data_IF_555835836321
#
_entry.id   IF_555835836321
#
_cell.length_a   1.000
_cell.length_b   1.000
_cell.length_c   1.000
_cell.angle_alpha   90.00
_cell.angle_beta   90.00
_cell.angle_gamma   90.00
#
_symmetry.space_group_name_H-M   'P 1'
#
loop_
_entity.id
_entity.type
_entity.pdbx_description
1 polymer ?
#
# COMPACT_ATOMS: atom_id res chain seq x y z
N UNK A 1 -3.98 21.22 -27.25
CA UNK A 1 -3.48 22.80 -26.41
C UNK A 1 -3.16 22.23 -24.88
N UNK A 2 -2.10 22.65 -24.61
CA UNK A 2 -2.25 22.34 -23.21
C UNK A 2 -2.33 23.83 -22.44
N UNK A 3 -3.47 23.63 -21.51
CA UNK A 3 -4.05 24.68 -20.57
C UNK A 3 -3.21 24.71 -19.83
N UNK A 4 -2.46 25.57 -19.21
CA UNK A 4 -1.18 25.80 -18.61
C UNK A 4 -2.63 25.76 -17.13
N UNK A 5 -2.21 25.56 -16.02
CA UNK A 5 -3.19 25.77 -15.02
C UNK A 5 -2.84 27.13 -13.88
N UNK A 6 -3.62 27.90 -13.77
CA UNK A 6 -3.36 28.95 -13.31
C UNK A 6 -3.48 28.71 -11.89
N UNK A 7 -2.37 29.37 -10.96
CA UNK A 7 -2.49 29.21 -9.48
C UNK A 7 -3.46 30.84 -9.40
N UNK A 8 -4.70 30.64 -9.06
CA UNK A 8 -5.33 31.37 -7.80
C UNK A 8 -4.18 31.81 -6.45
N UNK A 9 -4.61 33.58 -6.27
CA UNK A 9 -4.27 33.46 -5.39
C UNK A 9 -4.55 33.69 -4.00
N UNK A 10 -5.60 33.18 -4.03
CA UNK A 10 -6.75 32.44 -2.86
C UNK A 10 -6.49 30.93 -2.33
N UNK A 11 -5.54 29.83 -3.40
CA UNK A 11 -5.25 28.79 -3.14
C UNK A 11 -3.87 28.19 -2.99
N UNK A 12 -3.16 29.68 -3.29
CA UNK A 12 -1.25 29.75 -3.54
C UNK A 12 -0.65 29.29 -2.25
N UNK A 13 -1.08 29.67 -1.51
CA UNK A 13 -0.11 29.66 0.04
C UNK A 13 -0.38 27.68 -0.13
N UNK A 14 -1.76 27.37 -0.06
CA UNK A 14 -2.04 25.94 0.43
C UNK A 14 -1.77 24.92 -0.66
N UNK A 15 -1.52 25.34 -1.98
CA UNK A 15 -0.64 24.57 -3.26
C UNK A 15 0.93 24.34 -2.97
N UNK A 16 1.95 25.49 -2.47
CA UNK A 16 2.49 25.99 -2.19
C UNK A 16 2.82 24.91 -0.70
N UNK A 17 2.23 24.47 -0.17
CA UNK A 17 2.60 23.88 1.85
C UNK A 17 2.29 22.52 0.71
N UNK A 18 1.59 21.89 -0.09
CA UNK A 18 1.15 20.73 -0.23
C UNK A 18 1.91 20.39 -1.77
N UNK A 19 2.72 21.47 -2.30
CA UNK A 19 4.08 20.62 -2.81
C UNK A 19 5.17 20.77 -2.33
N UNK A 20 5.53 21.76 -0.91
CA UNK A 20 7.04 21.13 -0.25
C UNK A 20 6.44 20.32 0.36
N UNK A 21 5.74 19.79 1.25
CA UNK A 21 5.50 18.56 1.20
C UNK A 21 5.16 17.47 1.04
N UNK A 22 5.21 17.72 -0.37
CA UNK A 22 5.06 16.35 -1.13
C UNK A 22 3.79 15.29 -1.18
N UNK A 23 2.78 15.94 -0.38
CA UNK A 23 1.71 15.35 0.05
C UNK A 23 1.07 14.98 -1.81
N UNK A 24 0.64 13.37 -2.05
CA UNK A 24 0.17 12.77 -3.26
C UNK A 24 -1.55 12.44 -2.49
N UNK A 25 -1.79 12.14 -1.88
CA UNK A 25 -3.12 12.06 -1.48
C UNK A 25 -3.24 12.80 0.08
N UNK A 26 -4.31 14.10 -0.18
CA UNK A 26 -4.89 15.39 0.65
C UNK A 26 -6.41 14.75 1.24
N UNK A 27 -6.53 14.61 2.34
CA UNK A 27 -7.90 14.24 3.06
C UNK A 27 -8.11 15.78 3.85
N UNK A 28 -9.81 15.38 4.25
CA UNK A 28 -10.17 16.34 4.33
C UNK A 28 -9.69 16.87 5.73
N UNK A 29 -8.71 16.48 6.16
CA UNK A 29 -8.06 16.39 7.68
C UNK A 29 -7.04 17.12 7.44
N UNK A 30 -6.16 16.55 6.28
CA UNK A 30 -4.74 17.08 5.98
C UNK A 30 -4.86 18.39 5.51
N UNK A 31 -5.86 18.96 4.70
CA UNK A 31 -6.25 20.09 4.09
C UNK A 31 -6.51 21.15 5.48
N UNK A 32 -7.66 20.53 6.32
CA UNK A 32 -7.65 21.46 7.45
C UNK A 32 -6.67 21.83 8.29
N UNK A 33 -5.61 20.79 8.36
CA UNK A 33 -4.28 21.06 8.94
C UNK A 33 -3.58 22.23 8.32
N UNK A 34 -3.48 22.01 7.38
CA UNK A 34 -2.60 22.94 6.08
C UNK A 34 -3.04 24.16 6.30
N UNK A 35 -4.53 24.46 6.35
CA UNK A 35 -5.15 25.98 6.45
C UNK A 35 -4.73 26.29 7.35
N UNK A 36 -4.98 25.36 8.69
CA UNK A 36 -4.91 26.16 9.99
C UNK A 36 -3.10 26.86 10.28
N UNK A 37 -2.20 26.12 9.98
CA UNK A 37 -0.90 26.27 9.36
C UNK A 37 -0.32 28.11 9.01
N UNK A 38 -0.77 27.80 7.54
CA UNK A 38 -1.03 29.54 7.13
C UNK A 38 -1.68 30.39 7.38
N UNK A 39 -2.71 29.79 8.32
CA UNK A 39 -3.61 31.03 8.68
C UNK A 39 -4.84 31.40 8.13
N UNK A 40 -5.18 30.27 7.08
CA UNK A 40 -6.65 29.91 6.68
C UNK A 40 -7.79 29.77 7.56
N UNK A 41 -8.90 30.71 7.34
CA UNK A 41 -9.82 30.18 7.93
C UNK A 41 -11.07 29.97 7.80
N UNK A 42 -10.75 29.33 5.98
CA UNK A 42 -12.56 29.29 5.76
C UNK A 42 -12.48 27.54 5.71
N UNK A 43 -13.62 27.07 5.44
CA UNK A 43 -14.01 25.72 5.01
C UNK A 43 -12.98 25.04 4.60
N UNK A 44 -12.64 23.91 5.04
CA UNK A 44 -11.98 22.93 4.42
C UNK A 44 -12.48 22.37 3.34
N UNK A 45 -13.94 21.80 3.00
CA UNK A 45 -14.39 21.50 2.45
C UNK A 45 -14.93 22.70 1.24
N UNK A 46 -15.09 23.64 1.27
CA UNK A 46 -15.12 24.50 0.21
C UNK A 46 -13.79 24.91 -0.42
N UNK A 47 -12.75 24.91 0.42
CA UNK A 47 -11.59 25.33 -0.16
C UNK A 47 -10.76 23.60 -1.22
N UNK A 48 -11.72 22.47 -0.94
CA UNK A 48 -11.33 21.38 -1.52
C UNK A 48 -12.06 21.48 -2.85
N UNK A 49 -12.91 22.00 -3.22
CA UNK A 49 -14.29 21.95 -3.84
C UNK A 49 -13.51 22.99 -5.05
N UNK A 50 -12.69 24.52 -4.73
CA UNK A 50 -12.03 25.28 -5.17
C UNK A 50 -10.69 25.03 -5.80
N UNK A 51 -9.67 24.21 -4.88
CA UNK A 51 -8.56 23.28 -5.66
C UNK A 51 -8.93 22.27 -6.58
N UNK A 52 -10.12 20.98 -6.67
CA UNK A 52 -10.54 20.20 -7.48
C UNK A 52 -11.51 20.81 -9.05
N UNK A 53 -11.70 21.84 -8.53
CA UNK A 53 -12.34 23.00 -10.17
C UNK A 53 -11.14 23.56 -10.58
N UNK A 54 -10.53 24.11 -9.66
CA UNK A 54 -9.05 24.84 -10.53
C UNK A 54 -8.07 24.06 -11.07
N UNK A 55 -8.42 22.37 -10.67
CA UNK A 55 -7.64 21.18 -11.63
C UNK A 55 -6.34 20.85 -10.24
N UNK A 56 -6.41 21.05 -9.49
CA UNK A 56 -5.32 20.72 -8.62
C UNK A 56 -5.24 19.51 -7.70
N UNK A 57 -6.56 19.28 -7.49
CA UNK A 57 -7.22 18.15 -7.00
C UNK A 57 -7.34 17.26 -8.21
N UNK A 58 -7.05 15.74 -7.87
CA UNK A 58 -7.68 14.86 -8.55
C UNK A 58 -8.99 13.64 -7.93
N UNK A 59 -9.97 13.40 -8.68
CA UNK A 59 -11.15 13.31 -8.15
C UNK A 59 -10.52 10.99 -7.44
N UNK A 60 -11.07 10.94 -6.48
CA UNK A 60 -10.79 9.51 -5.83
C UNK A 60 -11.79 8.99 -6.08
N UNK A 61 -12.14 7.97 -5.78
CA UNK A 61 -13.27 6.72 -5.26
C UNK A 61 -13.25 7.12 -3.71
N UNK A 62 -12.69 6.69 -3.28
CA UNK A 62 -12.54 7.43 -1.56
C UNK A 62 -12.67 8.61 -1.57
N UNK A 63 -13.95 8.41 -0.56
CA UNK A 63 -14.47 10.01 0.12
C UNK A 63 -13.52 10.73 0.98
N UNK A 64 -13.66 11.82 0.85
CA UNK A 64 -13.17 12.96 1.62
C UNK A 64 -11.55 12.67 1.12
N UNK A 65 -10.61 12.11 0.62
CA UNK A 65 -9.20 12.24 0.23
C UNK A 65 -9.44 12.35 -1.45
N UNK A 66 -8.57 13.25 -1.92
CA UNK A 66 -8.67 13.94 -3.44
C UNK A 66 -6.71 13.49 -3.42
N UNK A 67 -6.28 12.93 -4.87
CA UNK A 67 -5.15 12.75 -5.37
C UNK A 67 -4.35 14.74 -5.63
N UNK A 68 -3.56 15.07 -5.22
CA UNK A 68 -2.81 16.02 -5.30
C UNK A 68 -2.24 16.24 -6.51
N UNK A 69 -2.30 17.16 -7.92
CA UNK A 69 -1.88 17.39 -8.51
C UNK A 69 -0.96 18.00 -8.99
N UNK A 70 0.31 17.82 -8.62
CA UNK A 70 1.52 19.13 -8.81
C UNK A 70 1.53 19.67 -10.10
N UNK A 71 2.21 20.90 -9.97
CA UNK A 71 2.55 21.60 -11.23
C UNK A 71 3.39 21.29 -12.13
N UNK A 72 4.38 20.38 -11.37
CA UNK A 72 5.62 19.75 -12.20
C UNK A 72 5.36 18.64 -13.04
N UNK A 73 4.02 17.99 -12.82
CA UNK A 73 3.13 17.29 -13.91
C UNK A 73 2.70 17.61 -14.70
N UNK A 74 2.23 19.04 -14.94
CA UNK A 74 2.15 19.81 -15.96
C UNK A 74 0.75 19.76 -16.53
N UNK A 75 -0.26 18.93 -15.98
CA UNK A 75 -1.48 19.24 -15.94
C UNK A 75 -2.77 18.89 -14.73
N UNK A 76 -3.89 18.26 -15.34
CA UNK A 76 -4.96 17.68 -14.23
C UNK A 76 -4.98 16.45 -14.67
N UNK A 77 -3.97 15.60 -14.59
CA UNK A 77 -3.93 14.20 -15.14
C UNK A 77 -3.19 13.80 -13.80
N UNK A 78 -3.54 12.59 -13.01
CA UNK A 78 -3.39 11.90 -12.12
C UNK A 78 -2.17 11.10 -12.36
N UNK A 79 -0.97 10.87 -11.44
CA UNK A 79 0.15 10.22 -11.47
C UNK A 79 0.18 9.01 -12.24
N UNK A 80 -1.16 8.24 -12.42
CA UNK A 80 -0.92 6.86 -12.95
C UNK A 80 -0.56 5.76 -11.94
N UNK A 81 -0.47 6.41 -10.33
CA UNK A 81 -0.52 5.52 -9.64
C UNK A 81 -1.59 4.42 -8.65
N UNK A 82 -0.84 3.40 -9.53
CA UNK A 82 -2.09 2.24 -9.15
C UNK A 82 -2.73 2.05 -7.75
N UNK A 83 -1.51 2.15 -6.85
CA UNK A 83 -1.85 2.05 -5.64
C UNK A 83 -2.50 3.59 -4.56
N UNK A 84 -3.15 4.78 -5.53
CA UNK A 84 -3.42 5.83 -5.18
C UNK A 84 -4.73 5.60 -3.83
N UNK A 85 -5.48 4.40 -4.71
CA UNK A 85 -7.10 4.11 -3.55
C UNK A 85 -6.25 3.90 -2.40
N UNK A 86 -5.20 3.07 -2.70
CA UNK A 86 -5.02 2.25 -1.09
C UNK A 86 -4.81 2.76 -0.15
N UNK A 87 -3.33 4.41 -0.82
CA UNK A 87 -3.14 5.09 -0.36
C UNK A 87 -3.92 6.07 0.65
N UNK A 88 -5.02 6.08 -0.13
CA UNK A 88 -6.24 6.89 0.08
C UNK A 88 -6.95 6.74 1.39
N UNK A 89 -7.55 5.07 0.99
CA UNK A 89 -7.76 4.28 2.52
C UNK A 89 -7.34 4.21 3.88
N UNK A 90 -5.72 3.95 3.56
CA UNK A 90 -4.70 3.92 5.11
C UNK A 90 -4.63 5.28 5.40
N UNK A 91 -4.35 6.57 4.44
CA UNK A 91 -4.60 8.25 5.40
C UNK A 91 -6.02 8.63 5.34
N UNK A 92 -7.64 8.19 4.99
CA UNK A 92 -8.35 8.00 5.61
C UNK A 92 -8.64 7.27 7.21
N UNK A 93 -8.13 6.21 6.65
CA UNK A 93 -8.07 5.27 8.62
C UNK A 93 -7.07 4.44 8.19
N UNK A 94 -6.50 5.17 9.20
CA UNK A 94 -4.92 4.76 9.59
C UNK A 94 -4.71 3.69 10.15
N UNK A 95 -6.15 2.88 10.90
CA UNK A 95 -5.99 1.69 11.41
C UNK A 95 -6.35 0.78 10.85
N UNK A 96 -6.79 1.22 9.52
CA UNK A 96 -7.28 -0.28 8.41
C UNK A 96 -6.22 -1.17 8.30
N UNK A 97 -6.77 -2.58 8.63
CA UNK A 97 -5.63 -3.48 8.46
C UNK A 97 -4.89 -3.93 7.33
N UNK A 98 -5.61 -3.26 6.17
CA UNK A 98 -5.36 -3.12 4.52
C UNK A 98 -3.49 -3.76 4.63
N UNK A 99 -3.21 -4.53 3.88
CA UNK A 99 -1.76 -4.87 3.39
C UNK A 99 -1.20 -4.85 2.36
N UNK A 100 -0.57 -4.28 1.15
CA UNK A 100 -0.16 -4.68 -0.23
C UNK A 100 0.06 -6.13 0.03
N UNK A 101 -0.09 -7.23 -0.94
CA UNK A 101 0.14 -8.79 -0.40
C UNK A 101 0.64 -9.37 -2.12
N UNK A 102 1.18 -10.71 -1.99
CA UNK A 102 1.40 -11.53 -3.53
C UNK A 102 1.95 -10.74 -4.37
N UNK A 103 1.52 -10.78 -5.53
CA UNK A 103 1.93 -9.98 -6.51
C UNK A 103 2.28 -8.85 -6.52
N UNK A 104 0.91 -7.79 -5.65
CA UNK A 104 1.29 -6.36 -5.80
C UNK A 104 2.69 -6.40 -5.13
N UNK A 105 2.68 -6.91 -3.51
CA UNK A 105 3.85 -6.54 -2.91
C UNK A 105 5.04 -7.15 -3.66
N UNK A 106 5.10 -8.21 -4.39
CA UNK A 106 6.09 -8.84 -4.79
C UNK A 106 6.99 -7.04 -5.96
N UNK A 107 5.67 -6.67 -6.83
CA UNK A 107 6.03 -5.68 -8.06
C UNK A 107 6.48 -4.49 -7.24
N UNK A 108 6.19 -4.23 -5.81
CA UNK A 108 6.84 -2.76 -5.35
C UNK A 108 7.87 -3.34 -4.74
N UNK A 109 8.21 -4.62 -4.21
CA UNK A 109 9.75 -4.68 -4.21
C UNK A 109 10.59 -5.75 -5.13
N UNK A 110 10.30 -5.43 -6.58
CA UNK A 110 10.93 -5.63 -7.68
C UNK A 110 11.32 -6.88 -7.77
N UNK A 111 10.29 -8.00 -7.39
CA UNK A 111 10.66 -9.45 -7.57
C UNK A 111 9.74 -9.87 -8.57
N UNK A 112 8.56 -9.16 -9.02
CA UNK A 112 7.72 -9.45 -10.11
C UNK A 112 8.58 -8.62 -11.13
N UNK A 113 8.29 -9.67 -12.43
CA UNK A 113 8.57 -9.02 -13.70
C UNK A 113 6.94 -8.93 -14.10
N UNK A 114 5.77 -9.09 -14.33
CA UNK A 114 5.09 -8.77 -14.54
C UNK A 114 3.71 -8.11 -13.43
N UNK A 115 3.25 -7.07 -14.04
CA UNK A 115 2.40 -6.14 -13.39
C UNK A 115 0.56 -7.26 -13.02
N UNK A 116 0.36 -7.08 -12.27
CA UNK A 116 -0.41 -7.77 -11.71
C UNK A 116 -1.84 -6.76 -12.54
N UNK A 117 -3.33 -8.10 -13.05
CA UNK A 117 -4.28 -7.21 -13.78
C UNK A 117 -5.52 -6.79 -12.33
N UNK A 118 -5.12 -7.21 -11.57
CA UNK A 118 -6.01 -6.98 -10.14
C UNK A 118 -4.58 -6.67 -9.25
N UNK A 119 -4.73 -5.43 -8.15
CA UNK A 119 -3.95 -5.30 -7.24
C UNK A 119 -4.58 -6.49 -6.36
N UNK A 120 -3.64 -6.91 -5.63
CA UNK A 120 -3.85 -7.85 -4.05
C UNK A 120 -3.37 -7.23 -3.03
N UNK A 121 -4.17 -7.64 -1.83
CA UNK A 121 -4.14 -7.07 -0.66
C UNK A 121 -4.31 -7.86 0.26
N UNK A 122 -3.81 -8.33 1.61
CA UNK A 122 -4.17 -9.36 2.64
C UNK A 122 -5.42 -8.50 3.44
N UNK A 123 -6.59 -8.76 3.77
CA UNK A 123 -6.98 -8.58 4.80
C UNK A 123 -7.92 -9.51 5.82
N UNK A 124 -7.61 -8.90 7.38
CA UNK A 124 -8.65 -10.01 8.23
C UNK A 124 -10.19 -10.20 7.61
N UNK A 125 -10.26 -11.25 8.50
CA UNK A 125 -11.82 -11.87 7.70
C UNK A 125 -12.84 -10.94 8.37
N UNK A 126 -12.37 -10.69 9.48
CA UNK A 126 -13.56 -9.42 10.47
C UNK A 126 -13.37 -8.05 9.78
N UNK A 127 -12.27 -7.62 8.88
CA UNK A 127 -12.35 -6.33 8.42
C UNK A 127 -12.68 -6.04 7.24
N UNK A 128 -13.77 -5.04 7.28
CA UNK A 128 -14.62 -4.40 5.71
C UNK A 128 -13.71 -4.35 5.05
N UNK A 129 -14.13 -4.83 4.00
CA UNK A 129 -13.42 -4.78 2.62
C UNK A 129 -14.22 -2.55 1.93
N UNK A 130 -13.25 -2.10 1.49
CA UNK A 130 -13.20 -0.94 1.43
C UNK A 130 -14.37 -0.94 0.04
N UNK A 131 -15.43 -0.17 -0.37
CA UNK A 131 -15.73 -0.21 -1.64
C UNK A 131 -15.23 0.49 -2.68
N UNK A 132 -14.17 1.45 -2.51
CA UNK A 132 -13.29 2.41 -3.20
C UNK A 132 -12.54 1.21 -4.34
N UNK A 133 -12.07 0.51 -3.61
CA UNK A 133 -11.21 -0.52 -4.10
C UNK A 133 -11.90 -1.50 -4.87
N UNK A 134 -13.19 -1.95 -5.30
CA UNK A 134 -13.75 -2.95 -5.61
C UNK A 134 -13.79 -2.64 -7.41
N UNK A 135 -13.46 -4.19 -7.69
CA UNK A 135 -13.16 -4.52 -9.29
C UNK A 135 -11.52 -3.98 -9.55
N UNK A 136 -10.85 -3.46 -9.14
CA UNK A 136 -9.59 -2.89 -9.73
C UNK A 136 -8.57 -3.60 -8.35
N UNK A 137 -9.17 -4.21 -6.91
CA UNK A 137 -8.78 -5.07 -6.51
C UNK A 137 -9.20 -6.32 -5.61
N UNK A 138 -8.16 -7.82 -5.73
CA UNK A 138 -8.68 -8.98 -4.89
C UNK A 138 -7.98 -8.79 -3.37
N UNK A 139 -8.96 -9.05 -2.73
CA UNK A 139 -8.80 -9.89 -1.30
C UNK A 139 -7.68 -10.81 -1.09
N UNK A 140 -6.93 -11.53 -0.31
CA UNK A 140 -6.21 -12.85 0.08
C UNK A 140 -6.59 -12.94 1.83
N UNK A 141 -6.59 -13.72 2.26
CA UNK A 141 -6.90 -14.15 3.31
C UNK A 141 -5.11 -14.45 3.33
N UNK A 142 -4.48 -14.26 4.62
CA UNK A 142 -3.02 -14.69 5.06
C UNK A 142 -3.24 -14.32 6.68
N UNK A 143 -2.81 -15.78 7.16
CA UNK A 143 -2.53 -15.66 8.59
C UNK A 143 -0.97 -14.89 8.81
N UNK A 144 -0.99 -13.69 9.31
CA UNK A 144 0.76 -13.07 9.48
C UNK A 144 1.07 -13.60 10.76
N UNK A 145 1.52 -14.94 11.13
CA UNK A 145 2.05 -15.38 11.93
C UNK A 145 3.08 -14.31 12.24
N UNK A 146 2.87 -13.94 13.72
CA UNK A 146 4.01 -12.77 14.26
C UNK A 146 5.18 -13.21 14.60
N UNK A 147 6.22 -12.43 13.67
CA UNK A 147 7.47 -12.85 13.76
C UNK A 147 8.14 -12.85 15.44
N UNK A 148 7.37 -12.25 15.94
CA UNK A 148 7.79 -12.25 17.77
C UNK A 148 7.96 -14.02 17.95
N UNK A 149 6.68 -14.62 17.35
CA UNK A 149 7.03 -16.28 17.90
C UNK A 149 8.14 -16.82 17.43
N UNK A 150 9.35 -16.63 17.67
CA UNK A 150 10.30 -17.14 17.59
C UNK A 150 10.48 -18.26 19.05
N UNK A 151 9.55 -19.20 18.71
CA UNK A 151 9.42 -20.18 19.92
C UNK A 151 8.49 -20.73 20.17
N UNK A 152 8.44 -22.57 19.67
CA UNK A 152 8.49 -23.83 18.95
C UNK A 152 7.79 -24.33 17.81
N UNK A 153 8.45 -23.90 16.70
CA UNK A 153 8.71 -24.60 15.88
C UNK A 153 9.30 -26.34 16.81
N UNK A 154 8.53 -26.83 16.92
CA UNK A 154 9.31 -28.14 17.27
C UNK A 154 10.21 -28.89 16.66
N UNK A 155 11.38 -28.86 16.35
CA UNK A 155 12.09 -29.63 15.69
C UNK A 155 11.90 -31.35 15.92
N UNK A 156 10.94 -32.16 15.52
CA UNK A 156 10.84 -33.33 15.12
C UNK A 156 11.16 -33.97 14.25
N UNK A 157 12.45 -33.54 13.78
CA UNK A 157 13.29 -34.89 12.45
C UNK A 157 14.99 -34.69 13.20
N UNK A 158 15.42 -35.42 13.23
CA UNK A 158 16.62 -35.71 13.34
C UNK A 158 17.43 -36.16 12.27
N UNK A 159 17.91 -35.51 11.76
CA UNK A 159 18.74 -35.78 10.53
C UNK A 159 20.18 -35.28 11.11
N UNK A 160 20.68 -36.34 11.33
CA UNK A 160 22.43 -36.53 11.82
C UNK A 160 23.80 -35.99 10.61
N UNK A 161 24.12 -34.96 11.37
CA UNK A 161 25.68 -34.83 10.68
C UNK A 161 26.24 -33.25 9.53
N UNK A 162 26.39 -32.09 10.12
CA UNK A 162 27.48 -31.83 9.34
C UNK A 162 27.46 -30.52 10.43
N UNK A 163 28.91 -29.86 10.11
CA UNK A 163 29.50 -28.76 11.04
C UNK A 163 29.03 -27.44 10.97
N UNK A 164 29.36 -26.71 12.12
CA UNK A 164 29.80 -25.51 11.59
C UNK A 164 29.61 -24.49 10.92
N UNK A 165 29.22 -23.63 10.46
CA UNK A 165 29.17 -21.80 9.32
C UNK A 165 28.15 -21.65 8.96
N UNK A 166 27.58 -20.98 9.99
CA UNK A 166 26.22 -20.23 10.11
C UNK A 166 25.91 -18.84 10.34
N UNK A 167 27.08 -17.79 9.68
CA UNK A 167 27.32 -17.07 9.30
C UNK A 167 27.32 -16.50 6.94
N UNK A 168 28.01 -17.56 6.74
CA UNK A 168 28.26 -17.24 5.43
C UNK A 168 27.48 -17.71 4.66
N UNK A 169 26.46 -18.74 4.98
CA UNK A 169 25.34 -19.13 4.12
C UNK A 169 24.22 -18.17 3.72
N UNK A 170 23.74 -17.14 4.93
CA UNK A 170 22.63 -16.01 4.56
C UNK A 170 23.21 -15.12 3.29
N UNK A 171 24.50 -14.86 3.47
CA UNK A 171 24.71 -13.89 2.30
C UNK A 171 24.92 -14.42 1.26
N UNK A 172 25.21 -15.55 0.79
CA UNK A 172 25.14 -16.41 -0.07
C UNK A 172 24.07 -16.58 -0.79
N UNK A 173 23.19 -16.96 -0.19
CA UNK A 173 21.58 -17.09 -0.69
C UNK A 173 20.98 -15.52 -1.15
N UNK A 174 20.98 -14.74 -1.23
CA UNK A 174 20.37 -13.67 -1.44
C UNK A 174 21.24 -13.15 -2.95
N UNK A 175 22.43 -14.08 -3.03
CA UNK A 175 22.97 -13.72 -4.62
C UNK A 175 22.31 -14.42 -5.77
N UNK A 176 21.54 -15.79 -5.60
CA UNK A 176 21.42 -16.81 -6.51
C UNK A 176 19.86 -16.89 -6.82
N UNK A 177 19.28 -15.90 -6.05
CA UNK A 177 17.95 -15.83 -6.71
C UNK A 177 16.45 -17.18 -6.54
N UNK A 178 17.26 -18.05 -5.40
CA UNK A 178 16.38 -19.70 -5.63
C UNK A 178 15.37 -19.19 -4.37
N UNK A 179 14.30 -19.15 -4.11
CA UNK A 179 13.23 -19.48 -3.35
C UNK A 179 12.74 -20.49 -3.70
N UNK A 180 13.05 -21.52 -2.26
CA UNK A 180 12.58 -22.82 -2.29
C UNK A 180 11.31 -22.40 -1.64
N UNK A 181 9.95 -22.24 -2.04
CA UNK A 181 8.57 -22.79 -1.55
C UNK A 181 8.72 -24.22 -0.72
N UNK A 182 8.74 -24.45 0.03
CA UNK A 182 8.18 -25.41 1.24
C UNK A 182 6.50 -25.47 1.55
N UNK A 183 5.57 -25.69 0.95
CA UNK A 183 4.15 -25.64 1.36
C UNK A 183 4.04 -27.09 1.94
N UNK A 184 3.89 -27.07 2.99
CA UNK A 184 2.90 -27.78 3.99
C UNK A 184 2.00 -28.19 3.24
N UNK A 185 1.78 -29.87 2.86
CA UNK A 185 0.60 -30.11 2.32
C UNK A 185 0.25 -31.00 3.20
N UNK A 186 -0.61 -30.94 4.28
CA UNK A 186 -1.61 -31.38 5.21
C UNK A 186 -2.98 -31.78 4.77
N UNK A 187 -3.78 -33.10 3.60
CA UNK A 187 -4.62 -33.28 3.37
C UNK A 187 -5.11 -33.94 4.56
N UNK A 188 -6.56 -33.72 4.83
CA UNK A 188 -7.37 -34.74 5.73
C UNK A 188 -8.77 -34.00 5.28
N UNK A 189 -9.65 -34.23 4.66
CA UNK A 189 -10.95 -33.88 4.32
C UNK A 189 -11.75 -33.38 4.85
N UNK A 190 -12.51 -32.38 4.78
CA UNK A 190 -14.41 -32.64 4.29
C UNK A 190 -14.61 -31.63 3.10
N UNK A 191 -15.07 -32.11 2.55
CA UNK A 191 -16.16 -31.32 1.36
C UNK A 191 -16.85 -29.39 1.88
N UNK A 192 -16.83 -28.82 1.41
CA UNK A 192 -17.67 -27.71 1.54
C UNK A 192 -17.13 -27.13 0.08
N UNK A 193 -18.03 -26.40 -0.86
CA UNK A 193 -17.51 -25.65 -1.89
C UNK A 193 -17.84 -23.77 -1.63
N UNK A 194 -17.18 -23.85 -1.14
CA UNK A 194 -16.43 -22.25 -1.54
C UNK A 194 -15.24 -22.13 -1.84
N UNK A 195 -14.47 -21.16 -3.52
CA UNK A 195 -13.20 -21.07 -3.66
C UNK A 195 -13.06 -19.86 -2.66
N UNK A 196 -12.20 -19.74 -1.44
CA UNK A 196 -10.98 -19.40 -0.48
C UNK A 196 -10.07 -19.86 -0.58
N UNK A 197 -9.55 -19.68 -1.51
CA UNK A 197 -7.83 -20.26 -1.15
C UNK A 197 -7.36 -19.90 -0.22
N UNK A 198 -7.33 -20.05 1.39
CA UNK A 198 -6.49 -20.19 1.89
C UNK A 198 -5.08 -20.53 1.64
N UNK A 199 -4.13 -19.85 1.56
CA UNK A 199 -2.77 -20.10 1.49
C UNK A 199 -2.24 -19.35 2.81
N UNK A 200 -1.51 -20.29 3.32
CA UNK A 200 -0.16 -20.40 4.27
C UNK A 200 1.00 -20.24 4.05
N UNK A 201 1.61 -19.35 4.33
CA UNK A 201 2.86 -19.03 4.06
C UNK A 201 3.69 -18.50 5.47
N UNK A 202 4.61 -18.95 5.89
CA UNK A 202 5.09 -18.69 6.98
C UNK A 202 6.60 -17.40 7.00
N UNK A 203 7.06 -17.15 6.01
CA UNK A 203 8.03 -16.20 5.37
C UNK A 203 7.74 -15.17 5.20
N UNK A 204 6.10 -14.62 5.75
CA UNK A 204 5.84 -13.23 5.12
C UNK A 204 5.90 -12.08 6.00
N UNK A 205 5.55 -12.13 7.10
CA UNK A 205 5.75 -11.14 7.63
C UNK A 205 6.27 -10.11 7.85
N UNK A 206 8.03 -9.90 7.65
CA UNK A 206 8.99 -9.53 7.29
C UNK A 206 8.81 -8.42 5.62
N UNK A 207 8.79 -9.50 4.91
CA UNK A 207 8.46 -8.60 3.44
C UNK A 207 7.41 -7.90 3.68
N UNK A 208 6.43 -8.67 4.22
CA UNK A 208 4.89 -7.66 3.88
C UNK A 208 5.08 -5.94 5.02
N UNK A 209 5.77 -6.03 5.67
CA UNK A 209 5.69 -4.43 6.64
C UNK A 209 6.88 -3.80 5.09
N UNK A 210 8.46 -4.20 5.02
CA UNK A 210 9.11 -3.78 3.75
C UNK A 210 8.28 -3.21 2.64
N UNK A 211 7.57 -4.21 1.83
CA UNK A 211 6.51 -3.62 0.99
C UNK A 211 5.91 -2.57 1.07
N UNK A 212 5.13 -2.48 2.55
CA UNK A 212 4.25 -1.21 3.29
C UNK A 212 5.05 -0.37 3.45
N UNK A 213 6.49 -0.38 4.20
CA UNK A 213 7.27 0.53 4.57
C UNK A 213 7.85 1.58 2.78
N UNK A 214 8.50 0.26 2.35
CA UNK A 214 8.83 1.42 0.78
C UNK A 214 7.79 1.93 -0.04
N UNK A 215 6.53 1.42 -0.19
CA UNK A 215 5.11 2.22 -0.08
C UNK A 215 5.15 3.64 0.85
N UNK A 216 4.99 3.35 1.95
CA UNK A 216 4.95 4.72 2.93
C UNK A 216 5.58 5.91 2.42
N UNK A 217 7.06 5.24 1.92
CA UNK A 217 8.16 6.36 1.32
C UNK A 217 8.53 6.45 0.35
N UNK A 218 7.91 5.63 -0.68
CA UNK A 218 8.16 5.40 -2.56
C UNK A 218 8.24 7.38 -2.46
N UNK A 219 9.28 8.37 -3.30
CA UNK A 219 8.99 9.39 -3.57
C UNK A 219 8.31 9.94 -4.99
N UNK A 220 7.65 10.05 -5.67
CA UNK A 220 6.80 10.72 -6.49
C UNK A 220 7.68 10.34 -7.87
#
# INVERSE_FOLDING_TARGET
MTVARVIARSVADVVEQFELDGDVVVTIERLGSVMRQIGVGDDPRRLAYELQRSGWFGQLRTRHAWEFLPGARGGAYGSGDRFIEFRAQRAIRSEWPGVLAMESAASVLGLAQRIPEQEVMALPDDAVFPKALGGEWRRVHVELVDATARGRCREDHRVAGADEGGSAAAHRLLAEGRWRFRGCAASRGRLFPEKHSVVRTTATGRALRLANERERYRPP
#
